data_IF_739684923043
#
_entry.id   IF_739684923043
#
_cell.length_a   1.000
_cell.length_b   1.000
_cell.length_c   1.000
_cell.angle_alpha   90.00
_cell.angle_beta   90.00
_cell.angle_gamma   90.00
#
_symmetry.space_group_name_H-M   'P 1'
#
loop_
_entity.id
_entity.type
_entity.pdbx_description
1 polymer ?
#
# COMPACT_ATOMS: atom_id res chain seq x y z
N UNK A 1 11.94 -21.02 21.32
CA UNK A 1 13.46 -20.69 21.07
C UNK A 1 13.18 -19.76 19.07
N UNK A 2 13.56 -18.94 19.21
CA UNK A 2 13.42 -18.39 17.71
C UNK A 2 14.30 -19.11 16.88
N UNK A 3 14.45 -19.22 15.88
CA UNK A 3 15.25 -19.76 14.65
C UNK A 3 16.06 -18.29 14.24
N UNK A 4 17.29 -18.52 14.66
CA UNK A 4 18.32 -17.52 13.89
C UNK A 4 18.22 -17.57 12.66
N UNK A 5 18.05 -15.76 12.48
CA UNK A 5 18.01 -15.12 10.84
C UNK A 5 16.59 -14.39 10.69
N UNK A 6 15.96 -14.03 11.81
CA UNK A 6 15.04 -13.37 11.51
C UNK A 6 14.82 -11.82 11.81
N UNK A 7 15.11 -10.91 11.27
CA UNK A 7 15.52 -9.71 11.57
C UNK A 7 13.98 -8.97 11.58
N UNK A 8 13.53 -8.11 12.36
CA UNK A 8 12.00 -7.42 12.59
C UNK A 8 12.39 -5.97 11.59
N UNK A 9 12.68 -6.30 9.83
CA UNK A 9 12.47 -4.90 9.41
C UNK A 9 12.32 -5.33 7.61
N UNK A 10 11.01 -4.73 7.20
CA UNK A 10 10.35 -4.66 5.86
C UNK A 10 11.73 -4.15 5.32
N UNK A 11 11.76 -5.31 4.27
CA UNK A 11 13.22 -5.27 3.55
C UNK A 11 12.59 -4.03 2.56
N UNK A 12 13.74 -2.97 1.94
CA UNK A 12 13.69 -2.83 1.01
C UNK A 12 13.83 -3.52 -0.32
N UNK A 13 13.36 -3.55 -1.16
CA UNK A 13 13.16 -4.52 -2.21
C UNK A 13 14.04 -4.31 -3.19
N UNK A 14 15.07 -4.45 -3.38
CA UNK A 14 16.47 -4.59 -3.71
C UNK A 14 15.10 -5.44 -5.62
N UNK A 15 15.86 -5.11 -6.67
CA UNK A 15 15.30 -5.79 -7.62
C UNK A 15 16.24 -7.11 -7.73
N UNK A 16 14.98 -7.90 -7.63
CA UNK A 16 15.69 -9.42 -7.60
C UNK A 16 15.87 -9.90 -8.55
N UNK A 17 17.54 -10.11 -9.25
CA UNK A 17 17.92 -10.64 -10.35
C UNK A 17 17.14 -11.76 -10.76
N UNK A 18 16.85 -12.40 -11.67
CA UNK A 18 16.04 -13.66 -11.39
C UNK A 18 16.92 -14.86 -12.00
N UNK A 19 18.14 -14.56 -11.99
CA UNK A 19 19.10 -15.84 -12.10
C UNK A 19 19.60 -16.13 -10.95
N UNK A 20 19.53 -16.29 -9.56
CA UNK A 20 19.95 -16.62 -8.59
C UNK A 20 19.40 -17.69 -7.77
N UNK A 21 17.97 -18.16 -8.50
CA UNK A 21 17.38 -19.52 -8.23
C UNK A 21 17.39 -20.18 -8.72
N UNK A 22 18.29 -21.70 -8.98
CA UNK A 22 18.59 -22.50 -9.28
C UNK A 22 17.21 -23.68 -8.58
N UNK A 23 16.06 -24.02 -9.18
CA UNK A 23 15.17 -24.68 -8.42
C UNK A 23 14.67 -25.87 -9.26
N UNK A 24 15.43 -26.87 -9.46
CA UNK A 24 15.55 -28.25 -10.12
C UNK A 24 14.72 -28.99 -9.67
N UNK A 25 13.30 -29.59 -10.46
CA UNK A 25 12.71 -30.94 -10.07
C UNK A 25 10.71 -30.24 -9.63
N UNK A 26 10.48 -29.66 -10.32
CA UNK A 26 8.84 -29.72 -10.89
C UNK A 26 8.74 -30.83 -11.95
N UNK A 27 8.39 -32.43 -11.82
CA UNK A 27 7.58 -32.87 -13.10
C UNK A 27 6.19 -33.38 -13.07
N UNK A 28 5.31 -32.06 -13.59
CA UNK A 28 4.17 -32.54 -13.20
C UNK A 28 2.98 -31.88 -14.18
N UNK A 29 2.71 -33.40 -14.83
CA UNK A 29 1.04 -32.61 -15.68
C UNK A 29 0.29 -32.18 -14.35
N UNK A 30 -0.16 -30.72 -14.84
CA UNK A 30 -1.32 -30.06 -13.97
C UNK A 30 -2.47 -30.15 -14.79
N UNK A 31 -3.91 -30.69 -14.42
CA UNK A 31 -5.17 -30.51 -14.93
C UNK A 31 -5.19 -29.06 -15.11
N UNK A 32 -5.80 -28.25 -16.12
CA UNK A 32 -6.05 -27.22 -16.02
C UNK A 32 -8.04 -27.06 -15.88
N UNK A 33 -8.61 -25.69 -16.24
CA UNK A 33 -9.96 -25.46 -15.68
C UNK A 33 -10.85 -26.00 -16.55
N UNK A 34 -10.13 -26.83 -17.71
CA UNK A 34 -10.73 -26.99 -19.04
C UNK A 34 -10.75 -28.27 -19.59
N UNK A 35 -9.89 -29.33 -18.23
CA UNK A 35 -9.21 -30.80 -18.71
C UNK A 35 -8.62 -30.25 -19.45
N UNK A 36 -7.61 -29.66 -19.95
CA UNK A 36 -6.34 -29.61 -20.42
C UNK A 36 -4.94 -29.56 -19.99
N UNK A 37 -4.23 -30.72 -19.90
CA UNK A 37 -2.96 -31.05 -19.32
C UNK A 37 -1.64 -29.67 -19.53
N UNK A 38 -0.98 -29.01 -18.48
CA UNK A 38 -0.15 -28.20 -19.08
C UNK A 38 1.04 -29.25 -18.65
N UNK A 39 1.96 -28.97 -19.41
CA UNK A 39 2.90 -29.59 -19.46
C UNK A 39 3.96 -28.78 -18.69
N UNK A 40 4.39 -28.48 -17.56
CA UNK A 40 5.17 -27.65 -16.67
C UNK A 40 6.71 -28.54 -16.49
N UNK A 41 7.68 -28.26 -16.71
CA UNK A 41 8.96 -28.48 -16.48
C UNK A 41 9.72 -28.22 -15.58
N UNK A 42 9.41 -27.07 -14.30
CA UNK A 42 9.91 -26.53 -13.16
C UNK A 42 8.99 -25.92 -12.54
N UNK A 43 9.53 -25.03 -11.21
CA UNK A 43 8.97 -24.48 -10.77
C UNK A 43 8.90 -23.03 -11.38
N UNK A 44 10.02 -22.49 -12.18
CA UNK A 44 9.87 -21.64 -12.80
C UNK A 44 8.78 -21.05 -13.68
N UNK A 45 8.72 -21.82 -14.43
CA UNK A 45 7.38 -22.14 -15.45
C UNK A 45 6.34 -22.14 -14.93
N UNK A 46 5.82 -23.00 -14.00
CA UNK A 46 4.72 -22.76 -13.05
C UNK A 46 4.43 -21.60 -12.39
N UNK A 47 5.39 -20.73 -12.39
CA UNK A 47 5.27 -19.07 -11.31
C UNK A 47 5.05 -18.31 -12.45
N UNK A 48 5.81 -18.20 -13.69
CA UNK A 48 5.21 -17.62 -14.70
C UNK A 48 3.76 -17.83 -15.29
N UNK A 49 3.57 -18.82 -15.27
CA UNK A 49 1.91 -19.10 -15.67
C UNK A 49 0.81 -18.30 -14.41
N UNK A 50 1.13 -18.79 -13.49
CA UNK A 50 0.26 -18.31 -12.34
C UNK A 50 0.33 -16.90 -12.23
N UNK A 51 1.94 -16.33 -12.61
CA UNK A 51 1.58 -14.44 -12.86
C UNK A 51 0.89 -14.16 -13.93
N UNK A 52 1.24 -15.02 -14.82
CA UNK A 52 -0.18 -14.53 -15.82
C UNK A 52 -1.53 -14.40 -15.49
N UNK A 53 -1.98 -15.84 -14.61
CA UNK A 53 -3.00 -16.01 -14.72
C UNK A 53 -4.22 -14.88 -13.51
N UNK A 54 -2.88 -14.20 -12.47
CA UNK A 54 -2.85 -13.56 -11.60
C UNK A 54 -3.19 -11.89 -12.58
N UNK A 55 -2.51 -11.94 -13.87
CA UNK A 55 -2.74 -10.00 -14.03
C UNK A 55 -4.07 -9.84 -15.20
N UNK A 56 -3.93 -11.48 -16.13
CA UNK A 56 -4.98 -11.80 -17.24
C UNK A 56 -6.55 -12.19 -16.74
N UNK A 57 -6.43 -13.21 -15.84
CA UNK A 57 -7.65 -13.47 -15.32
C UNK A 57 -8.37 -12.89 -14.21
N UNK A 58 -7.50 -12.83 -13.10
CA UNK A 58 -7.68 -11.98 -11.92
C UNK A 58 -7.58 -10.56 -12.15
N UNK A 59 -7.43 -9.93 -13.21
CA UNK A 59 -6.98 -8.66 -13.27
C UNK A 59 -6.11 -7.91 -11.93
N UNK A 60 -5.25 -8.45 -11.38
CA UNK A 60 -4.20 -8.08 -10.11
C UNK A 60 -3.34 -7.26 -10.92
N UNK A 61 -2.77 -5.90 -9.62
CA UNK A 61 -1.77 -5.81 -10.22
C UNK A 61 -0.15 -6.16 -10.09
N UNK A 62 0.50 -5.99 -11.47
CA UNK A 62 1.89 -6.36 -10.84
C UNK A 62 2.22 -6.41 -9.62
N UNK A 63 2.13 -5.93 -8.63
CA UNK A 63 2.68 -5.91 -7.36
C UNK A 63 2.07 -7.02 -6.95
N UNK A 64 0.70 -7.43 -6.85
CA UNK A 64 0.09 -8.14 -5.77
C UNK A 64 0.49 -9.56 -6.72
N UNK A 65 0.55 -9.78 -7.55
CA UNK A 65 0.81 -10.99 -8.34
C UNK A 65 2.07 -11.61 -7.64
N UNK A 66 3.11 -10.57 -8.24
CA UNK A 66 4.42 -10.63 -7.39
C UNK A 66 4.50 -11.19 -5.94
N UNK A 67 3.32 -10.84 -5.12
CA UNK A 67 3.08 -10.18 -3.52
C UNK A 67 2.93 -12.08 -3.30
N UNK A 68 1.91 -12.59 -4.44
CA UNK A 68 1.77 -14.16 -4.42
C UNK A 68 2.60 -14.50 -4.47
N UNK A 69 3.73 -14.48 -5.73
CA UNK A 69 4.51 -14.92 -5.89
C UNK A 69 5.88 -15.82 -5.08
N UNK A 70 5.56 -14.34 -4.29
CA UNK A 70 6.91 -14.87 -3.58
C UNK A 70 6.89 -15.55 -2.10
N UNK A 71 5.08 -15.49 -1.86
CA UNK A 71 5.13 -16.35 -0.67
C UNK A 71 4.84 -17.76 -1.32
N UNK A 72 4.54 -17.74 -2.66
CA UNK A 72 4.32 -19.57 -2.96
C UNK A 72 5.89 -20.05 -2.80
N UNK A 73 6.68 -19.07 -3.68
CA UNK A 73 8.34 -19.45 -3.55
C UNK A 73 8.66 -19.90 -2.17
N UNK A 74 8.39 -19.15 -1.13
CA UNK A 74 8.48 -19.42 0.25
C UNK A 74 8.08 -20.78 0.65
N UNK A 75 7.22 -20.89 0.47
CA UNK A 75 6.08 -22.28 0.34
C UNK A 75 6.39 -23.37 -0.13
N UNK A 76 7.11 -23.26 -1.64
CA UNK A 76 7.73 -24.47 -1.95
C UNK A 76 9.14 -24.70 -2.01
N UNK A 77 9.25 -23.24 -0.96
CA UNK A 77 10.90 -23.75 -0.73
C UNK A 77 10.89 -24.87 0.66
N UNK A 78 10.26 -24.48 1.26
CA UNK A 78 9.62 -25.05 2.36
C UNK A 78 9.09 -26.54 2.36
N UNK A 79 8.37 -26.61 1.20
CA UNK A 79 8.00 -28.37 1.06
C UNK A 79 9.28 -29.26 0.61
N UNK A 80 10.56 -28.69 0.20
CA UNK A 80 11.87 -29.21 0.20
C UNK A 80 11.74 -30.16 -1.13
N UNK A 81 10.97 -30.50 -1.64
CA UNK A 81 10.87 -31.29 -3.16
C UNK A 81 9.47 -32.33 -2.89
N UNK A 82 8.99 -32.02 -2.24
CA UNK A 82 7.13 -32.44 -1.97
C UNK A 82 6.26 -32.35 -2.83
N UNK A 83 6.18 -33.34 -3.28
CA UNK A 83 4.98 -32.92 -4.99
C UNK A 83 3.70 -32.77 -4.84
N UNK A 84 3.25 -31.81 -5.71
CA UNK A 84 2.31 -30.87 -5.70
C UNK A 84 0.93 -32.15 -5.40
N UNK A 85 0.79 -33.10 -6.06
CA UNK A 85 0.23 -34.32 -6.20
C UNK A 85 -0.47 -35.01 -5.18
N UNK A 86 0.63 -34.84 -4.19
CA UNK A 86 0.61 -35.43 -2.48
C UNK A 86 0.60 -34.37 -1.90
N UNK A 87 0.11 -33.47 -2.09
CA UNK A 87 -0.23 -32.36 -0.84
C UNK A 87 -1.46 -32.50 -0.29
N UNK A 88 -1.05 -32.60 0.96
CA UNK A 88 -2.65 -32.87 1.90
C UNK A 88 -3.01 -31.41 2.14
N UNK A 89 -4.32 -31.01 3.01
CA UNK A 89 -4.44 -30.00 3.86
C UNK A 89 -3.42 -29.99 5.26
N UNK A 90 -3.55 -30.85 5.31
CA UNK A 90 -2.48 -31.07 6.75
C UNK A 90 -0.97 -30.08 6.50
N UNK A 91 -0.37 -30.81 5.41
CA UNK A 91 0.72 -29.87 4.46
C UNK A 91 0.72 -28.38 5.40
N UNK A 92 -0.19 -28.31 4.28
CA UNK A 92 -1.13 -26.62 4.00
C UNK A 92 -1.03 -26.27 5.87
N UNK A 93 -1.57 -26.55 6.65
CA UNK A 93 -1.69 -26.75 8.16
C UNK A 93 -0.49 -26.61 8.74
N UNK A 94 0.59 -27.61 8.57
CA UNK A 94 1.94 -27.34 9.29
C UNK A 94 2.62 -26.21 8.41
N UNK A 95 2.39 -25.34 7.89
CA UNK A 95 2.97 -24.40 7.01
C UNK A 95 2.46 -23.43 7.39
N UNK A 96 1.12 -23.29 7.82
CA UNK A 96 0.68 -21.89 8.26
C UNK A 96 0.71 -21.86 10.13
N UNK A 97 0.85 -22.91 10.43
CA UNK A 97 1.41 -22.83 11.64
C UNK A 97 2.44 -21.91 12.42
N UNK A 98 3.63 -22.11 11.19
CA UNK A 98 4.34 -21.72 11.49
C UNK A 98 4.47 -19.59 11.78
N UNK A 99 3.34 -19.64 10.72
CA UNK A 99 3.18 -17.88 11.11
C UNK A 99 1.52 -18.15 12.29
N UNK A 100 1.23 -18.51 12.50
CA UNK A 100 -0.35 -18.67 13.74
C UNK A 100 -0.14 -17.08 14.23
N UNK A 101 1.13 -17.58 15.86
CA UNK A 101 1.67 -16.70 16.56
C UNK A 101 2.14 -15.66 16.22
N UNK A 102 2.54 -15.88 14.82
CA UNK A 102 3.40 -14.16 14.91
C UNK A 102 2.44 -13.53 14.15
N UNK A 103 3.00 -11.92 13.13
CA UNK A 103 1.92 -11.04 12.47
C UNK A 103 1.16 -11.64 12.17
N UNK A 104 -0.48 -11.64 12.32
CA UNK A 104 -1.50 -11.84 11.40
C UNK A 104 -2.13 -11.24 10.35
N UNK A 105 -1.09 -10.13 9.51
CA UNK A 105 -1.00 -9.62 8.24
C UNK A 105 -0.65 -10.87 7.40
N UNK A 106 1.01 -11.28 7.74
CA UNK A 106 2.09 -12.28 7.30
C UNK A 106 1.15 -13.82 6.84
N UNK A 107 0.88 -14.13 8.03
CA UNK A 107 -0.51 -15.27 8.12
C UNK A 107 -1.81 -14.72 6.62
N UNK A 108 -1.92 -13.79 6.61
CA UNK A 108 -3.40 -13.83 6.08
C UNK A 108 -2.77 -13.38 4.39
N UNK A 109 -1.54 -12.98 4.49
CA UNK A 109 -1.38 -12.47 2.78
C UNK A 109 -0.77 -14.00 2.62
N UNK A 110 -0.06 -15.15 3.14
CA UNK A 110 0.49 -16.26 2.81
C UNK A 110 -0.88 -17.08 2.63
N UNK A 111 -2.07 -16.91 3.47
CA UNK A 111 -3.19 -17.48 3.17
C UNK A 111 -3.51 -17.27 1.61
N UNK A 112 -3.82 -16.09 1.31
CA UNK A 112 -4.61 -15.37 0.26
C UNK A 112 -3.90 -15.91 -0.83
N UNK A 113 -2.15 -16.33 -0.79
CA UNK A 113 -1.71 -16.61 -1.62
C UNK A 113 -2.33 -18.18 -2.45
N UNK A 114 -2.06 -18.80 -1.18
CA UNK A 114 -1.93 -20.30 -0.99
C UNK A 114 -4.06 -20.27 -1.44
N UNK A 115 -4.82 -20.00 -1.29
CA UNK A 115 -5.93 -19.78 -2.17
C UNK A 115 -6.15 -19.20 -3.64
N UNK A 116 -5.35 -18.09 -3.76
CA UNK A 116 -4.92 -18.17 -5.14
C UNK A 116 -4.41 -19.31 -6.32
N UNK A 117 -3.44 -18.93 -5.87
CA UNK A 117 -2.65 -20.43 -6.29
C UNK A 117 -3.46 -21.72 -6.12
N UNK A 118 -3.86 -22.46 -4.80
CA UNK A 118 -4.84 -23.98 -4.99
C UNK A 118 -5.95 -23.85 -5.51
N UNK A 119 -6.84 -23.23 -5.26
CA UNK A 119 -8.09 -23.24 -5.74
C UNK A 119 -8.17 -22.49 -7.10
N UNK A 120 -8.02 -20.96 -6.92
CA UNK A 120 -8.28 -20.43 -7.86
C UNK A 120 -7.17 -20.64 -9.36
N UNK A 121 -5.93 -21.50 -9.24
CA UNK A 121 -5.41 -21.41 -10.34
C UNK A 121 -4.99 -22.92 -11.01
N UNK A 122 -5.01 -23.69 -9.91
CA UNK A 122 -5.22 -24.79 -9.89
C UNK A 122 -5.93 -25.78 -9.96
N UNK A 123 -7.35 -25.32 -9.09
CA UNK A 123 -9.21 -25.86 -9.35
C UNK A 123 -9.36 -26.76 -7.73
N UNK A 124 -7.37 -27.08 -7.11
CA UNK A 124 -7.82 -27.87 -5.73
C UNK A 124 -8.08 -27.12 -5.10
N UNK A 125 -9.34 -26.61 -4.49
CA UNK A 125 -10.13 -26.24 -3.50
C UNK A 125 -9.78 -27.16 -2.16
N UNK A 126 -9.87 -28.30 -2.21
CA UNK A 126 -10.06 -29.36 -1.03
C UNK A 126 -8.60 -28.77 -0.33
N UNK A 127 -7.70 -28.31 -0.57
CA UNK A 127 -6.60 -28.20 0.17
C UNK A 127 -6.71 -26.37 1.18
N UNK A 128 -7.59 -26.23 0.78
CA UNK A 128 -7.46 -24.87 1.23
C UNK A 128 -8.58 -24.06 1.77
N UNK A 129 -10.00 -24.68 1.62
CA UNK A 129 -11.40 -24.47 1.78
C UNK A 129 -10.96 -24.24 3.18
N UNK A 130 -10.66 -24.76 4.47
CA UNK A 130 -11.32 -25.33 5.53
C UNK A 130 -10.78 -24.19 6.61
N UNK A 131 -9.30 -23.19 5.80
CA UNK A 131 -8.46 -22.29 6.83
C UNK A 131 -9.16 -20.97 6.95
N UNK A 132 -9.33 -20.62 7.50
CA UNK A 132 -9.98 -19.00 7.87
C UNK A 132 -8.73 -17.78 8.17
N UNK A 133 -9.41 -16.85 7.71
CA UNK A 133 -7.99 -15.57 7.80
C UNK A 133 -8.53 -15.07 9.29
N UNK A 134 -7.49 -14.81 10.23
CA UNK A 134 -7.34 -14.11 11.43
C UNK A 134 -8.57 -13.03 11.41
N UNK A 135 -9.02 -13.28 12.58
CA UNK A 135 -10.19 -12.10 12.95
C UNK A 135 -9.74 -10.62 12.72
N UNK A 136 -10.04 -9.59 12.47
CA UNK A 136 -9.92 -8.36 12.37
C UNK A 136 -9.60 -7.80 14.01
N UNK A 137 -8.73 -7.65 14.48
CA UNK A 137 -8.54 -6.82 15.83
C UNK A 137 -8.80 -5.76 15.79
N UNK A 138 -10.13 -4.67 16.03
CA UNK A 138 -10.21 -3.53 16.40
C UNK A 138 -8.93 -2.79 17.10
N UNK A 139 -7.84 -2.18 16.32
CA UNK A 139 -6.83 -1.28 16.76
C UNK A 139 -6.86 0.29 16.88
N UNK A 140 -7.45 0.60 17.91
CA UNK A 140 -7.46 2.08 17.93
C UNK A 140 -6.26 2.43 17.46
N UNK A 141 -6.15 2.90 16.42
CA UNK A 141 -4.57 3.64 16.56
C UNK A 141 -4.17 5.17 17.27
N UNK A 142 -3.47 5.39 18.15
CA UNK A 142 -3.07 6.22 18.39
C UNK A 142 -2.35 7.67 17.18
N UNK A 143 -3.67 8.49 17.54
CA UNK A 143 -2.98 9.82 16.10
C UNK A 143 -2.24 10.57 17.25
N UNK A 144 -1.06 11.07 16.67
CA UNK A 144 -0.11 12.19 17.10
C UNK A 144 -0.97 13.43 17.85
N UNK A 145 -0.87 14.71 18.44
CA UNK A 145 -1.23 15.33 18.94
C UNK A 145 -0.49 16.62 18.07
N UNK A 146 -1.41 17.51 18.09
CA UNK A 146 -0.86 18.60 17.67
C UNK A 146 0.49 19.09 17.57
N UNK A 147 0.72 19.59 18.79
CA UNK A 147 2.25 19.66 19.32
C UNK A 147 3.47 18.56 19.11
N UNK A 148 2.40 16.99 18.79
CA UNK A 148 3.71 16.45 18.59
C UNK A 148 3.93 16.63 16.46
N UNK A 149 2.86 16.62 15.87
CA UNK A 149 3.00 17.27 15.02
C UNK A 149 3.93 18.55 14.74
N UNK A 150 4.06 19.71 15.65
CA UNK A 150 4.37 21.20 15.54
C UNK A 150 5.95 20.59 15.64
N UNK A 151 6.23 19.87 16.57
CA UNK A 151 7.64 19.40 17.14
C UNK A 151 8.60 18.44 15.84
N UNK A 152 7.75 17.49 15.43
CA UNK A 152 8.01 16.55 14.45
C UNK A 152 8.50 17.83 13.04
N UNK A 153 7.72 18.49 13.10
CA UNK A 153 7.86 19.63 11.91
C UNK A 153 8.84 20.51 11.90
N UNK A 154 9.13 20.74 13.04
CA UNK A 154 10.60 21.76 13.51
C UNK A 154 11.85 20.75 13.43
N UNK A 155 11.71 19.67 13.79
CA UNK A 155 12.95 18.71 13.63
C UNK A 155 13.30 18.09 12.50
N UNK A 156 12.56 18.45 11.04
CA UNK A 156 12.24 18.06 10.11
C UNK A 156 13.96 18.86 9.06
N UNK A 157 15.06 18.53 8.49
CA UNK A 157 16.25 19.64 8.20
C UNK A 157 15.92 19.61 6.77
N UNK A 158 15.27 18.89 6.15
CA UNK A 158 15.54 18.66 4.63
C UNK A 158 14.25 19.32 4.22
N UNK A 159 14.05 20.76 3.15
CA UNK A 159 13.03 21.22 2.96
C UNK A 159 12.09 20.60 1.93
N UNK A 160 12.43 19.57 1.16
CA UNK A 160 11.59 18.48 0.39
C UNK A 160 10.93 18.04 1.19
N UNK A 161 11.30 17.33 2.03
CA UNK A 161 10.45 16.56 3.53
C UNK A 161 9.68 16.91 4.29
N UNK A 162 9.59 18.97 4.69
CA UNK A 162 9.06 19.40 5.24
C UNK A 162 7.80 20.05 3.88
N UNK A 163 7.91 20.03 2.72
CA UNK A 163 6.60 20.45 1.96
C UNK A 163 6.04 18.90 1.69
N UNK A 164 6.48 18.03 1.83
CA UNK A 164 5.92 16.80 1.71
C UNK A 164 4.99 16.44 2.72
N UNK A 165 5.70 17.07 4.14
CA UNK A 165 5.06 16.80 5.75
C UNK A 165 3.35 17.43 5.30
N UNK A 166 3.64 18.82 5.09
CA UNK A 166 2.95 19.87 4.91
C UNK A 166 1.55 19.18 3.80
N UNK A 167 2.03 18.98 2.80
CA UNK A 167 1.42 18.24 1.86
C UNK A 167 0.59 17.28 2.11
N UNK A 168 0.84 16.30 2.58
CA UNK A 168 0.27 15.43 3.24
C UNK A 168 -0.68 15.68 4.32
N UNK A 169 0.13 16.06 5.50
CA UNK A 169 -0.89 16.66 6.69
C UNK A 169 -1.64 17.71 6.14
N UNK A 170 -2.27 18.40 5.42
CA UNK A 170 -3.12 19.52 4.71
C UNK A 170 -4.20 18.70 4.03
N UNK A 171 -3.78 17.69 3.11
CA UNK A 171 -4.39 17.70 1.70
C UNK A 171 -4.77 15.66 1.82
N UNK A 172 -4.37 15.07 2.88
CA UNK A 172 -4.68 13.51 3.26
C UNK A 172 -4.61 12.45 2.72
N UNK A 173 -3.30 13.00 1.21
CA UNK A 173 -2.44 12.14 0.16
C UNK A 173 -1.79 11.14 0.69
N UNK A 174 -2.13 9.45 0.33
CA UNK A 174 -1.71 8.85 0.31
C UNK A 174 -0.01 8.87 0.41
N UNK A 175 0.73 8.24 0.92
CA UNK A 175 2.33 8.25 0.28
C UNK A 175 2.61 8.00 -1.33
N UNK A 176 2.09 7.16 -1.76
CA UNK A 176 2.61 7.01 -3.23
C UNK A 176 1.65 8.12 -4.24
N UNK A 177 0.46 8.66 -3.35
CA UNK A 177 -0.08 9.31 -4.15
C UNK A 177 0.73 11.16 -4.42
N UNK A 178 0.94 11.17 -3.29
CA UNK A 178 2.24 12.22 -2.64
C UNK A 178 3.35 12.17 -4.09
N UNK A 179 4.09 10.92 -3.61
CA UNK A 179 5.45 10.94 -4.47
C UNK A 179 5.39 10.74 -5.61
N UNK A 180 4.49 10.32 -6.01
CA UNK A 180 4.11 10.06 -7.65
C UNK A 180 3.28 11.47 -8.42
N UNK A 181 2.86 12.73 -7.31
CA UNK A 181 2.71 13.86 -8.03
C UNK A 181 3.46 14.64 -8.86
N UNK A 182 2.65 14.87 -10.09
CA UNK A 182 3.20 15.78 -10.78
C UNK A 182 2.77 17.11 -10.92
N UNK A 183 4.04 18.12 -11.56
CA UNK A 183 3.71 19.74 -11.26
C UNK A 183 2.04 19.77 -11.97
N UNK A 184 1.98 19.32 -13.30
CA UNK A 184 0.66 19.11 -14.00
C UNK A 184 -0.09 19.23 -12.99
N UNK A 185 -0.80 18.20 -11.94
CA UNK A 185 -1.53 17.75 -11.48
C UNK A 185 -2.15 18.47 -10.20
N UNK A 186 -1.37 19.83 -10.44
CA UNK A 186 -1.63 20.72 -9.09
C UNK A 186 -1.78 22.37 -10.17
N UNK A 187 -3.05 22.78 -9.44
CA UNK A 187 -3.59 23.87 -9.82
C UNK A 187 -3.28 24.95 -8.44
N UNK A 188 -2.48 25.48 -8.83
CA UNK A 188 -1.22 26.29 -7.40
C UNK A 188 -2.25 27.62 -7.02
N UNK A 189 -3.66 27.86 -8.02
CA UNK A 189 -3.71 29.41 -7.71
C UNK A 189 -5.03 28.68 -6.93
N UNK A 190 -5.89 27.68 -7.06
CA UNK A 190 -6.90 27.26 -6.41
C UNK A 190 -6.27 26.04 -5.08
N UNK A 191 -5.30 26.38 -4.80
CA UNK A 191 -4.69 25.08 -3.80
C UNK A 191 -4.68 23.47 -4.19
N UNK A 192 -5.13 23.36 -5.56
CA UNK A 192 -5.99 22.19 -5.60
C UNK A 192 -5.35 21.01 -6.71
N UNK A 193 -5.02 19.68 -6.01
CA UNK A 193 -4.33 18.40 -6.26
C UNK A 193 -5.75 17.48 -7.42
N UNK A 194 -4.75 16.96 -8.32
CA UNK A 194 -5.38 15.84 -8.71
C UNK A 194 -5.14 14.72 -8.91
N UNK A 195 -5.00 14.10 -7.58
CA UNK A 195 -3.82 12.44 -7.92
C UNK A 195 -4.44 11.51 -8.91
N UNK A 196 -3.45 11.35 -9.56
CA UNK A 196 -3.73 9.89 -10.37
C UNK A 196 -3.32 8.61 -9.81
N UNK A 197 -4.52 7.91 -8.79
CA UNK A 197 -4.46 6.93 -8.52
C UNK A 197 -5.65 6.07 -8.71
N UNK A 198 -5.77 5.29 -9.91
CA UNK A 198 -6.73 4.42 -10.23
C UNK A 198 -6.55 3.09 -9.55
N UNK A 199 -7.45 2.48 -8.68
CA UNK A 199 -7.21 0.85 -8.33
C UNK A 199 -8.60 0.24 -8.36
N UNK A 200 -8.69 -1.29 -8.64
CA UNK A 200 -9.70 -1.75 -8.67
C UNK A 200 -11.29 -0.90 -7.35
N UNK A 201 -10.31 -0.60 -5.83
CA UNK A 201 -11.36 -0.49 -5.12
C UNK A 201 -11.52 1.08 -4.60
N UNK A 202 -9.75 1.52 -5.36
CA UNK A 202 -9.94 3.35 -4.70
C UNK A 202 -9.81 4.03 -5.86
N UNK A 203 -10.59 5.25 -6.23
CA UNK A 203 -10.54 5.82 -7.49
C UNK A 203 -10.21 7.43 -6.24
N UNK A 204 -8.84 7.84 -6.54
CA UNK A 204 -8.48 8.99 -6.42
C UNK A 204 -9.51 10.56 -7.00
N UNK A 205 -9.82 11.20 -6.20
CA UNK A 205 -10.70 12.36 -6.86
C UNK A 205 -9.89 13.81 -6.56
N UNK A 206 -10.00 14.44 -6.33
CA UNK A 206 -9.38 15.76 -5.72
C UNK A 206 -9.57 16.26 -4.42
N UNK A 207 -8.73 16.64 -4.21
CA UNK A 207 -7.90 17.42 -2.44
C UNK A 207 -7.70 18.78 -2.65
N UNK A 208 -7.46 19.02 -1.41
CA UNK A 208 -6.52 20.80 -1.29
C UNK A 208 -5.36 20.51 -0.69
N UNK A 209 -4.98 21.66 -0.47
CA UNK A 209 -3.85 21.94 0.76
C UNK A 209 -3.95 23.39 1.21
N UNK A 210 -3.56 23.41 2.80
CA UNK A 210 -3.51 25.15 3.18
C UNK A 210 -2.66 26.03 2.88
N UNK A 211 -2.58 27.28 3.32
CA UNK A 211 -1.84 28.26 3.05
C UNK A 211 -0.39 27.74 3.95
N UNK A 212 -0.16 27.37 4.57
CA UNK A 212 1.06 26.85 4.99
C UNK A 212 1.71 25.62 4.66
N UNK A 213 0.56 24.73 3.95
CA UNK A 213 1.37 24.28 3.02
C UNK A 213 1.92 25.01 1.83
N UNK A 214 1.51 25.94 1.02
CA UNK A 214 1.21 26.47 -0.24
C UNK A 214 2.82 27.41 -0.18
N UNK A 215 3.32 27.97 1.30
CA UNK A 215 4.28 29.03 1.66
C UNK A 215 5.81 27.95 1.72
N UNK A 216 5.40 27.04 2.06
CA UNK A 216 7.18 25.86 2.29
C UNK A 216 7.00 25.07 0.78
N UNK A 217 5.69 24.78 0.01
CA UNK A 217 5.71 24.38 -1.64
C UNK A 217 7.04 25.60 -2.08
N UNK A 218 6.13 26.61 -2.05
CA UNK A 218 6.65 28.16 -3.22
C UNK A 218 8.33 27.83 -2.72
N UNK A 219 8.56 27.86 -1.43
CA UNK A 219 10.18 27.84 -1.17
C UNK A 219 10.64 26.41 -2.00
N UNK A 220 10.01 25.14 -1.15
CA UNK A 220 10.82 24.20 -2.16
C UNK A 220 10.59 24.37 -3.85
N UNK A 221 9.72 24.87 -4.75
CA UNK A 221 9.99 24.96 -5.54
C UNK A 221 10.62 25.80 -6.91
N UNK A 222 11.13 26.37 -5.42
CA UNK A 222 12.84 27.46 -5.90
C UNK A 222 13.60 26.57 -6.36
N UNK A 223 13.84 26.57 -5.62
CA UNK A 223 15.43 25.30 -5.76
C UNK A 223 14.98 23.55 -6.10
N UNK A 224 13.67 23.66 -6.36
CA UNK A 224 13.48 22.33 -6.94
C UNK A 224 14.50 21.90 -8.63
N UNK A 225 14.77 20.34 -8.57
CA UNK A 225 15.35 20.39 -9.73
C UNK A 225 14.44 20.32 -10.89
N UNK A 226 14.78 21.07 -12.05
CA UNK A 226 13.64 21.25 -13.49
C UNK A 226 13.52 20.61 -14.16
N UNK A 227 14.65 19.12 -14.20
CA UNK A 227 14.65 17.88 -14.92
C UNK A 227 13.62 16.78 -14.84
N UNK A 228 12.81 17.26 -14.34
CA UNK A 228 11.91 16.32 -14.22
C UNK A 228 10.31 17.25 -13.87
N UNK A 229 8.90 16.14 -14.07
CA UNK A 229 7.84 16.60 -13.97
C UNK A 229 7.54 16.14 -12.34
N UNK A 230 8.11 15.38 -11.84
CA UNK A 230 7.43 15.37 -10.45
C UNK A 230 7.54 16.07 -9.03
N UNK A 231 6.78 16.13 -8.62
CA UNK A 231 6.51 17.72 -7.53
C UNK A 231 7.84 17.49 -6.60
N UNK A 232 8.30 15.72 -6.07
CA UNK A 232 9.11 15.70 -5.40
C UNK A 232 9.85 14.54 -6.20
N UNK A 233 11.16 14.86 -6.49
CA UNK A 233 11.75 13.72 -7.50
C UNK A 233 12.61 12.97 -6.35
N UNK A 234 12.52 12.72 -5.28
CA UNK A 234 13.18 11.88 -3.88
C UNK A 234 13.55 10.64 -4.80
N UNK A 235 14.85 9.93 -4.66
CA UNK A 235 15.37 8.85 -5.04
C UNK A 235 15.20 8.03 -4.52
N UNK A 236 15.03 6.70 -5.05
CA UNK A 236 14.23 5.95 -4.61
C UNK A 236 14.36 5.07 -3.41
N UNK A 237 15.56 4.96 -2.74
CA UNK A 237 15.98 4.65 -1.49
C UNK A 237 15.89 5.59 -0.55
N UNK A 238 15.75 6.70 -0.60
CA UNK A 238 14.87 8.03 0.49
C UNK A 238 13.69 7.32 0.59
N UNK A 239 12.77 7.04 -0.17
CA UNK A 239 11.47 7.20 -0.16
C UNK A 239 11.04 6.38 0.59
N UNK A 240 11.82 4.98 0.86
CA UNK A 240 11.52 4.21 2.36
C UNK A 240 11.71 4.51 3.22
N UNK A 241 12.61 5.67 3.49
CA UNK A 241 13.04 6.00 4.65
C UNK A 241 12.64 7.52 5.10
N UNK A 242 11.49 8.12 4.37
CA UNK A 242 10.91 9.32 4.42
C UNK A 242 10.62 9.52 6.38
N UNK A 243 11.05 10.60 6.46
CA UNK A 243 11.04 11.22 8.14
C UNK A 243 11.80 10.40 8.64
N UNK A 244 12.67 9.02 8.41
CA UNK A 244 12.84 8.31 9.75
C UNK A 244 14.38 9.06 9.83
N UNK A 245 15.19 10.00 9.74
CA UNK A 245 16.14 10.68 10.33
C UNK A 245 15.16 11.23 11.69
N UNK A 246 14.14 11.96 11.33
CA UNK A 246 13.35 13.07 12.01
C UNK A 246 12.97 12.12 13.18
N UNK A 247 12.29 10.80 12.83
CA UNK A 247 11.66 10.08 13.46
C UNK A 247 13.03 9.46 15.30
N UNK A 248 14.18 9.54 14.51
CA UNK A 248 15.62 8.96 15.93
C UNK A 248 15.53 10.31 16.01
N UNK A 249 15.43 11.02 16.07
CA UNK A 249 16.10 12.52 16.67
C UNK A 249 14.75 13.18 17.49
N UNK A 250 13.95 12.86 17.41
CA UNK A 250 12.68 13.58 17.90
C UNK A 250 11.83 12.37 19.06
N UNK A 251 12.15 11.18 18.50
CA UNK A 251 11.33 9.85 19.57
C UNK A 251 9.82 9.71 19.39
N UNK A 252 9.28 10.34 17.67
CA UNK A 252 8.27 10.73 17.71
C UNK A 252 7.69 9.91 16.76
N UNK A 253 7.14 8.94 16.56
CA UNK A 253 7.08 7.83 15.26
C UNK A 253 5.75 8.39 14.30
N UNK A 254 6.29 9.33 13.32
CA UNK A 254 5.40 9.83 12.50
C UNK A 254 5.69 9.65 11.17
N UNK A 255 4.91 8.76 10.72
CA UNK A 255 5.00 8.51 8.89
C UNK A 255 3.72 9.09 8.46
N UNK A 256 4.08 8.69 7.04
CA UNK A 256 2.76 9.36 5.44
C UNK A 256 1.68 9.02 6.07
N UNK A 257 1.51 7.70 6.54
CA UNK A 257 -0.06 7.04 6.87
C UNK A 257 -0.91 7.45 7.89
N UNK A 258 0.42 7.81 9.18
CA UNK A 258 0.02 8.30 10.44
C UNK A 258 -0.56 10.04 10.07
N UNK A 259 0.33 10.87 9.10
CA UNK A 259 -0.16 12.33 9.18
C UNK A 259 -1.11 11.93 8.04
N UNK A 260 -1.65 11.41 7.26
CA UNK A 260 -2.82 11.18 6.75
C UNK A 260 -3.92 10.66 7.55
N UNK A 261 -3.89 10.00 8.95
CA UNK A 261 -4.56 9.50 9.70
C UNK A 261 -4.74 10.91 10.19
N UNK A 262 -4.20 11.67 10.69
CA UNK A 262 -4.09 12.41 11.88
C UNK A 262 -5.03 13.71 10.87
N UNK A 263 -4.96 14.13 9.46
CA UNK A 263 -5.71 14.81 8.78
C UNK A 263 -7.22 14.04 9.04
N UNK A 264 -7.39 13.25 8.51
CA UNK A 264 -8.70 12.29 8.48
C UNK A 264 -9.27 12.99 10.33
N UNK A 265 -8.92 12.55 10.85
CA UNK A 265 -9.23 12.80 12.48
C UNK A 265 -9.37 14.78 13.20
N UNK A 266 -8.43 15.23 12.53
CA UNK A 266 -8.65 16.99 12.45
C UNK A 266 -10.12 17.25 11.79
N UNK A 267 -9.90 17.09 10.34
CA UNK A 267 -10.97 17.57 9.50
C UNK A 267 -12.28 16.69 10.34
N UNK A 268 -12.42 15.74 10.89
CA UNK A 268 -13.82 15.32 11.53
C UNK A 268 -14.08 16.45 12.79
N UNK A 269 -12.62 16.33 13.66
CA UNK A 269 -12.78 17.63 14.42
C UNK A 269 -13.41 18.88 14.33
N UNK A 270 -13.02 19.26 13.17
CA UNK A 270 -13.44 20.17 12.43
C UNK A 270 -14.74 20.51 11.69
N UNK A 271 -15.54 19.50 12.33
CA UNK A 271 -17.27 19.13 12.01
C UNK A 271 -17.44 18.86 10.43
N UNK A 272 -16.23 18.68 9.15
CA UNK A 272 -16.34 17.97 7.89
C UNK A 272 -16.93 16.86 8.45
N UNK A 273 -18.17 16.47 7.63
CA UNK A 273 -18.54 14.91 7.43
C UNK A 273 -17.70 14.12 7.04
N UNK A 274 -17.65 12.81 7.60
CA UNK A 274 -17.17 11.54 7.49
C UNK A 274 -17.01 11.50 5.62
N UNK A 275 -18.10 11.59 4.85
CA UNK A 275 -18.05 11.37 3.50
C UNK A 275 -17.52 12.55 2.84
N UNK A 276 -17.10 13.76 2.83
CA UNK A 276 -16.20 14.87 2.09
C UNK A 276 -14.44 14.07 2.73
N UNK A 277 -14.54 14.10 4.17
CA UNK A 277 -13.16 13.63 4.34
C UNK A 277 -12.55 12.62 3.85
N UNK A 278 -13.82 11.24 3.32
CA UNK A 278 -12.91 10.09 2.66
C UNK A 278 -13.20 10.74 0.74
N UNK A 279 -13.86 11.71 0.31
CA UNK A 279 -13.15 12.09 -0.69
C UNK A 279 -11.82 12.46 -0.78
N UNK A 280 -11.38 13.66 0.12
CA UNK A 280 -10.27 14.20 0.42
C UNK A 280 -9.32 13.41 0.59
N UNK A 281 -9.99 12.09 0.96
CA UNK A 281 -8.85 11.12 1.11
C UNK A 281 -9.20 9.87 -0.51
N UNK A 282 -9.42 10.13 -1.18
CA UNK A 282 -9.81 9.47 -2.26
C UNK A 282 -10.61 7.87 -2.16
N UNK A 283 -11.43 8.47 -1.15
CA UNK A 283 -12.23 6.87 -0.86
C UNK A 283 -13.96 7.39 -1.22
N UNK A 284 -13.81 8.12 -2.45
CA UNK A 284 -15.83 8.14 -2.95
C UNK A 284 -16.59 7.31 -2.72
N UNK A 285 -17.43 7.29 -2.42
CA UNK A 285 -18.56 6.54 -2.62
C UNK A 285 -18.91 5.58 -4.16
N UNK A 286 -18.90 4.21 -4.29
CA UNK A 286 -18.95 3.93 -5.15
C UNK A 286 -20.49 3.59 -5.36
N UNK A 287 -21.31 3.61 -4.80
CA UNK A 287 -22.29 3.16 -4.81
C UNK A 287 -23.58 4.31 -6.05
N UNK A 288 -23.71 4.45 -6.85
CA UNK A 288 -24.75 5.48 -7.10
C UNK A 288 -25.43 6.03 -6.82
N UNK A 289 -26.06 5.54 -5.53
CA UNK A 289 -26.89 6.18 -4.73
C UNK A 289 -26.74 7.30 -3.95
N UNK A 290 -25.49 7.05 -3.36
CA UNK A 290 -24.53 7.76 -2.46
C UNK A 290 -23.71 9.21 -3.46
N UNK A 291 -23.45 8.89 -4.69
CA UNK A 291 -23.59 10.26 -5.85
C UNK A 291 -24.40 10.85 -6.01
N UNK A 292 -26.01 10.58 -5.84
CA UNK A 292 -26.86 11.34 -6.06
C UNK A 292 -27.19 12.48 -5.02
N UNK A 293 -27.06 12.20 -3.77
CA UNK A 293 -27.40 12.91 -2.56
C UNK A 293 -26.41 13.29 -2.48
N UNK A 294 -25.12 13.72 -2.84
CA UNK A 294 -23.91 14.08 -2.29
C UNK A 294 -23.46 14.84 -3.63
N UNK A 295 -23.05 16.40 -3.85
CA UNK A 295 -22.34 16.99 -4.19
C UNK A 295 -20.99 16.90 -3.81
N UNK A 296 -20.33 16.14 -5.03
CA UNK A 296 -18.50 15.98 -5.10
C UNK A 296 -18.36 17.22 -5.70
N UNK A 297 -19.10 18.39 -6.72
CA UNK A 297 -18.14 18.95 -7.93
C UNK A 297 -16.43 19.87 -7.12
N UNK A 298 -16.24 19.89 -7.83
CA UNK A 298 -14.57 20.73 -7.26
C UNK A 298 -15.02 21.84 -6.57
N UNK A 299 -16.08 22.59 -6.94
CA UNK A 299 -16.06 24.21 -6.08
C UNK A 299 -16.71 23.69 -4.87
N UNK A 300 -18.26 22.71 -4.48
CA UNK A 300 -18.47 22.11 -3.24
C UNK A 300 -17.31 21.90 -2.85
N UNK A 301 -16.20 21.01 -2.93
CA UNK A 301 -15.72 20.58 -1.70
C UNK A 301 -14.42 21.48 -1.70
N UNK A 302 -13.89 22.52 -2.49
CA UNK A 302 -13.01 23.59 -2.12
C UNK A 302 -13.97 24.40 -1.21
N UNK A 303 -15.39 24.85 -1.07
CA UNK A 303 -15.81 25.42 -0.03
C UNK A 303 -15.62 24.67 1.32
N UNK A 304 -15.67 23.23 1.15
CA UNK A 304 -15.84 22.56 2.08
C UNK A 304 -14.80 22.76 3.17
N UNK A 305 -13.46 22.97 2.25
CA UNK A 305 -12.56 22.13 2.79
C UNK A 305 -11.66 23.47 3.22
N UNK A 306 -12.60 25.06 2.28
CA UNK A 306 -11.83 26.22 3.03
C UNK A 306 -12.33 26.81 4.51
N UNK A 307 -13.82 26.31 4.45
CA UNK A 307 -14.48 26.30 5.75
C UNK A 307 -14.24 25.72 6.98
N UNK A 308 -13.62 24.68 6.72
CA UNK A 308 -12.41 23.84 7.67
C UNK A 308 -11.94 24.57 8.65
N UNK A 309 -11.09 25.64 7.46
CA UNK A 309 -9.95 26.22 8.02
C UNK A 309 -8.83 25.34 8.99
N UNK A 310 -8.63 24.42 7.86
CA UNK A 310 -7.41 23.38 8.38
C UNK A 310 -6.35 24.21 8.93
N UNK A 311 -5.51 24.05 9.98
CA UNK A 311 -4.28 24.60 10.79
C UNK A 311 -3.56 23.67 11.03
N UNK A 312 -1.95 23.11 10.46
CA UNK A 312 -1.59 21.84 10.54
C UNK A 312 -0.54 22.18 11.78
N UNK A 313 0.29 23.86 11.78
CA UNK A 313 0.75 24.34 12.68
C UNK A 313 0.43 25.22 13.70
N UNK A 314 -0.28 26.18 13.59
CA UNK A 314 -0.96 27.00 14.23
C UNK A 314 -1.85 26.62 14.92
#
# INVERSE_FOLDING_TARGET
>A
MRPPGFEPGSPAREAINCSEYKLEQFDGRIENKENNFWRIENLDQLFERFYEFCLVDLQLTKRTAMDHIYALKKFFKWLNGKRIESLTSEDLRKYLMLFKDGNQYTYANILKALRRFFRDFLGLKHLVQTFKFPPKKLEIKRVPSKEEIRKFYQAIDNLEEKALFLLIASSGLRRSEALDLKLRDIDFEKRMIFPKHYSKTKRSFITFYNEEAESVLEKWLKIRPKNTEKLFPMRTNKKHRIFLETRKKTGINITPQTLREWFACEMGRLGVPDRYVDAFCGRVPKSVLARHYTDFSPEKLKEIYDKANLRVLS
#
